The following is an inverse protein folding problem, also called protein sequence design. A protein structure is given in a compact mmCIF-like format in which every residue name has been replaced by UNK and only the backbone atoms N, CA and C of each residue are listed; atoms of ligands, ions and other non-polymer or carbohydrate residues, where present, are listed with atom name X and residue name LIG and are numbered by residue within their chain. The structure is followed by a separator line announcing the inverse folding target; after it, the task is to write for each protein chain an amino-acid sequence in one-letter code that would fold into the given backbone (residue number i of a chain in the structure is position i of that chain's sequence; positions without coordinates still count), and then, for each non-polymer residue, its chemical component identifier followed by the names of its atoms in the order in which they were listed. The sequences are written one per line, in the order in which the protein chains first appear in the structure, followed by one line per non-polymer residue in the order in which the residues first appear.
data_IF_640873358022
#
_entry.id   IF_640873358022
#
_cell.length_a   1.000
_cell.length_b   1.000
_cell.length_c   1.000
_cell.angle_alpha   90.00
_cell.angle_beta   90.00
_cell.angle_gamma   90.00
#
_symmetry.space_group_name_H-M   'P 1'
#
loop_
_entity.id
_entity.type
_entity.pdbx_description
1 polymer ?
#
# COMPACT_ATOMS: atom_id res chain seq x y z
N UNK A 1 -18.30 14.83 16.13
CA UNK A 1 -18.63 13.92 15.19
C UNK A 1 -18.12 13.01 14.82
N UNK A 2 -18.54 11.47 14.73
CA UNK A 2 -17.68 10.32 13.80
C UNK A 2 -16.77 10.53 12.49
N UNK A 3 -15.61 11.61 12.47
CA UNK A 3 -14.87 11.51 11.36
C UNK A 3 -14.38 10.29 10.53
N UNK A 4 -15.42 10.58 9.38
CA UNK A 4 -15.30 8.64 8.18
C UNK A 4 -13.39 9.05 7.67
N UNK A 5 -13.96 7.77 7.78
CA UNK A 5 -11.83 7.60 6.89
C UNK A 5 -12.31 8.17 5.50
N UNK A 6 -10.91 9.17 4.59
CA UNK A 6 -11.22 9.98 3.81
C UNK A 6 -11.10 8.99 2.69
N UNK A 7 -12.14 9.07 1.31
CA UNK A 7 -12.47 8.31 0.19
C UNK A 7 -12.58 9.26 -0.59
N UNK A 8 -11.70 9.25 -1.99
CA UNK A 8 -11.90 10.00 -3.14
C UNK A 8 -12.17 9.64 -4.15
N UNK A 9 -13.65 9.99 -4.68
CA UNK A 9 -13.99 10.01 -6.25
C UNK A 9 -12.99 10.56 -7.15
N UNK A 10 -11.86 10.32 -7.69
CA UNK A 10 -11.26 10.87 -8.47
C UNK A 10 -11.89 11.05 -9.95
N UNK A 11 -12.96 10.78 -10.51
CA UNK A 11 -13.80 11.43 -11.45
C UNK A 11 -14.26 12.69 -11.21
N UNK A 12 -14.37 12.78 -9.96
CA UNK A 12 -14.82 14.48 -9.63
C UNK A 12 -13.88 15.63 -9.89
N UNK A 13 -12.50 14.96 -9.94
CA UNK A 13 -11.56 15.83 -10.35
C UNK A 13 -11.62 16.69 -11.72
N UNK A 14 -12.02 16.07 -12.21
CA UNK A 14 -12.58 16.44 -13.55
C UNK A 14 -13.60 16.93 -13.68
N UNK A 15 -13.95 17.42 -12.92
CA UNK A 15 -15.84 18.07 -12.79
C UNK A 15 -15.92 19.29 -12.33
N UNK A 16 -16.82 19.92 -11.74
CA UNK A 16 -16.94 21.46 -11.71
C UNK A 16 -16.81 20.99 -9.60
N UNK A 17 -17.07 19.42 -9.36
CA UNK A 17 -16.64 19.54 -7.95
C UNK A 17 -15.54 19.47 -7.56
N UNK A 18 -14.31 19.67 -8.44
CA UNK A 18 -12.62 19.54 -8.11
C UNK A 18 -12.44 20.25 -7.09
N UNK A 19 -12.69 21.63 -6.77
CA UNK A 19 -12.36 21.80 -5.72
C UNK A 19 -12.78 21.56 -4.55
N UNK A 20 -13.73 21.03 -4.47
CA UNK A 20 -14.27 20.37 -3.05
C UNK A 20 -13.43 18.69 -2.96
N UNK A 21 -13.32 18.14 -3.61
CA UNK A 21 -12.06 17.10 -4.09
C UNK A 21 -10.91 16.98 -3.97
N UNK A 22 -10.13 18.51 -4.05
CA UNK A 22 -8.76 18.67 -3.87
C UNK A 22 -8.87 19.30 -2.21
N UNK A 23 -10.30 19.57 -1.84
CA UNK A 23 -10.05 20.36 -0.13
C UNK A 23 -10.15 18.86 0.33
N UNK A 24 -10.97 17.48 0.31
CA UNK A 24 -10.92 16.18 0.88
C UNK A 24 -9.26 15.62 0.84
N UNK A 25 -8.50 15.54 -0.37
CA UNK A 25 -7.37 14.88 -0.35
C UNK A 25 -6.20 16.13 0.71
N UNK A 26 -6.09 17.64 0.47
CA UNK A 26 -5.60 18.35 0.93
C UNK A 26 -6.04 18.08 2.77
N UNK A 27 -7.13 18.01 3.44
CA UNK A 27 -7.62 17.39 4.95
C UNK A 27 -6.66 16.01 5.09
N UNK A 28 -7.07 15.19 4.43
CA UNK A 28 -6.88 13.46 4.23
C UNK A 28 -5.04 13.52 4.68
N UNK A 29 -4.22 14.80 3.79
CA UNK A 29 -2.97 14.11 3.61
C UNK A 29 -2.52 14.75 5.64
N UNK A 30 -3.28 16.09 5.80
CA UNK A 30 -2.95 16.95 7.02
C UNK A 30 -3.20 16.26 8.19
N UNK A 31 -4.78 15.73 7.96
CA UNK A 31 -5.26 15.34 9.61
C UNK A 31 -5.11 13.61 9.32
N UNK A 32 -4.91 12.93 8.46
CA UNK A 32 -4.45 11.36 8.04
C UNK A 32 -3.92 11.10 8.31
N UNK A 33 -3.02 11.52 7.16
CA UNK A 33 -1.52 10.74 6.31
C UNK A 33 -2.54 9.61 5.35
N UNK A 34 -3.68 9.07 5.64
CA UNK A 34 -4.06 8.21 4.97
C UNK A 34 -5.08 8.76 4.01
N UNK A 35 -5.94 8.00 2.84
CA UNK A 35 -7.12 8.19 2.03
C UNK A 35 -7.39 7.20 1.02
N UNK A 36 -8.72 6.59 0.46
CA UNK A 36 -8.76 5.78 -0.63
C UNK A 36 -9.34 6.71 -1.68
N UNK A 37 -8.51 6.18 -2.73
CA UNK A 37 -8.83 6.30 -4.41
C UNK A 37 -9.98 5.16 -4.41
N UNK A 38 -10.96 6.24 -5.35
CA UNK A 38 -12.03 5.57 -5.78
C UNK A 38 -11.92 5.94 -7.72
N UNK A 39 -12.27 5.20 -8.53
CA UNK A 39 -12.67 5.68 -9.80
C UNK A 39 -11.45 5.89 -10.46
N UNK A 40 -9.87 5.54 -10.00
CA UNK A 40 -8.72 5.99 -10.13
C UNK A 40 -7.94 5.27 -11.48
N UNK A 41 -9.30 4.78 -12.39
CA UNK A 41 -8.94 4.46 -13.74
C UNK A 41 -8.10 3.44 -14.30
N UNK A 42 -7.42 2.36 -13.04
CA UNK A 42 -7.31 1.29 -13.55
C UNK A 42 -8.34 0.51 -13.53
N UNK A 43 -7.77 -0.57 -14.78
CA UNK A 43 -9.22 -1.80 -15.00
C UNK A 43 -9.42 -2.35 -13.73
N UNK A 44 -10.71 -2.38 -13.55
CA UNK A 44 -11.54 -3.46 -12.36
C UNK A 44 -10.82 -5.09 -12.58
N UNK A 45 -10.59 -5.82 -13.93
CA UNK A 45 -10.57 -6.53 -14.36
C UNK A 45 -8.81 -6.90 -14.30
N UNK A 46 -8.04 -6.01 -14.08
CA UNK A 46 -6.77 -6.16 -13.91
C UNK A 46 -6.20 -6.28 -12.18
N UNK A 47 -7.24 -5.54 -11.68
CA UNK A 47 -7.73 -5.41 -10.31
C UNK A 47 -7.76 -6.99 -9.77
N UNK A 48 -9.08 -7.55 -10.22
CA UNK A 48 -9.60 -8.62 -10.00
C UNK A 48 -8.19 -10.14 -10.47
N UNK A 49 -7.96 -9.60 -11.40
CA UNK A 49 -6.94 -10.50 -12.02
C UNK A 49 -5.83 -10.44 -11.06
N UNK A 50 -5.01 -9.70 -10.44
CA UNK A 50 -3.65 -9.12 -9.74
C UNK A 50 -4.52 -10.34 -8.13
N UNK A 51 -5.41 -9.81 -7.64
CA UNK A 51 -5.88 -10.07 -6.63
C UNK A 51 -6.17 -12.18 -6.56
N UNK A 52 -6.66 -12.15 -8.06
CA UNK A 52 -6.76 -13.65 -7.84
C UNK A 52 -5.42 -14.66 -8.90
N UNK A 53 -3.97 -14.33 -9.07
CA UNK A 53 -3.06 -14.78 -9.39
C UNK A 53 -1.88 -14.51 -7.92
N UNK A 54 -2.16 -13.79 -6.98
CA UNK A 54 -1.64 -13.50 -5.94
C UNK A 54 -1.75 -14.23 -4.91
N UNK A 55 -3.55 -14.69 -4.81
CA UNK A 55 -4.02 -15.46 -3.77
C UNK A 55 -3.37 -17.05 -4.43
N UNK A 56 -3.38 -17.57 -5.59
CA UNK A 56 -3.32 -18.80 -5.96
C UNK A 56 -1.78 -18.61 -5.68
N UNK A 57 -1.13 -17.70 -6.14
CA UNK A 57 0.84 -18.16 -6.07
C UNK A 57 0.88 -17.61 -4.36
N UNK A 58 0.33 -17.31 -3.18
CA UNK A 58 0.19 -17.70 -2.02
C UNK A 58 0.25 -19.52 -1.64
N UNK A 59 -1.07 -19.36 -1.89
CA UNK A 59 -1.56 -21.01 -1.88
C UNK A 59 -0.80 -22.13 -2.35
N UNK A 60 -0.38 -21.94 -3.33
CA UNK A 60 0.53 -22.75 -4.47
C UNK A 60 2.47 -22.55 -3.90
N UNK A 61 2.81 -21.36 -3.42
CA UNK A 61 4.50 -21.39 -3.61
C UNK A 61 4.80 -21.10 -1.91
N UNK A 62 3.92 -20.31 -1.31
CA UNK A 62 4.42 -19.92 0.09
C UNK A 62 3.68 -20.22 1.21
N UNK A 63 2.20 -20.84 0.97
CA UNK A 63 1.76 -21.16 2.12
C UNK A 63 2.39 -22.62 2.84
N UNK A 64 2.57 -23.05 2.53
CA UNK A 64 3.90 -24.62 3.23
C UNK A 64 5.12 -23.96 4.00
N UNK A 65 5.57 -22.85 3.50
CA UNK A 65 6.86 -22.21 3.98
C UNK A 65 6.08 -21.71 5.42
N UNK A 66 5.23 -20.34 5.05
CA UNK A 66 4.53 -20.10 6.19
C UNK A 66 3.91 -20.76 7.12
N UNK A 67 3.54 -21.95 7.23
CA UNK A 67 3.14 -22.83 7.98
C UNK A 67 4.22 -23.69 8.96
N UNK A 68 5.00 -23.58 8.10
CA UNK A 68 6.52 -23.73 8.80
C UNK A 68 6.85 -22.89 9.62
N UNK A 69 7.22 -21.55 9.34
CA UNK A 69 7.20 -20.37 10.23
C UNK A 69 6.66 -20.14 11.91
N UNK A 70 4.79 -20.83 10.96
CA UNK A 70 3.85 -19.90 11.98
C UNK A 70 4.11 -20.95 13.19
N UNK A 71 4.31 -22.47 12.82
CA UNK A 71 4.60 -23.25 14.09
C UNK A 71 5.41 -23.28 14.71
N UNK A 72 6.52 -22.85 14.07
CA UNK A 72 8.02 -22.54 14.83
C UNK A 72 7.56 -21.49 16.04
N UNK A 73 6.96 -20.12 15.22
CA UNK A 73 6.66 -18.92 16.08
C UNK A 73 5.82 -19.34 17.35
N UNK A 74 4.63 -19.96 17.26
CA UNK A 74 3.85 -20.60 18.27
C UNK A 74 4.69 -21.61 19.44
N UNK A 75 5.08 -22.50 19.11
CA UNK A 75 5.68 -23.17 19.82
C UNK A 75 6.70 -22.09 21.20
N UNK A 76 7.53 -21.48 20.10
CA UNK A 76 8.13 -20.77 21.00
C UNK A 76 7.45 -19.30 22.03
N UNK A 77 6.47 -18.73 21.16
CA UNK A 77 5.37 -18.07 22.35
C UNK A 77 4.78 -18.47 23.28
N UNK A 78 4.48 -20.16 22.63
CA UNK A 78 4.23 -21.13 23.90
C UNK A 78 4.94 -21.49 25.32
N UNK A 79 6.06 -21.50 24.86
CA UNK A 79 7.11 -22.06 26.00
C UNK A 79 7.89 -20.23 26.58
N UNK A 80 6.78 -19.25 26.62
CA UNK A 80 7.13 -17.93 27.39
C UNK A 80 8.49 -17.20 26.22
N UNK A 81 8.42 -17.55 25.37
CA UNK A 81 9.41 -16.60 24.22
C UNK A 81 8.54 -15.17 24.12
N UNK A 82 9.26 -14.12 23.75
CA UNK A 82 9.06 -12.92 23.81
C UNK A 82 8.96 -13.31 22.19
N UNK A 83 7.63 -12.60 21.48
CA UNK A 83 7.51 -13.45 19.90
C UNK A 83 7.41 -11.73 19.22
N UNK A 84 7.18 -10.50 19.68
CA UNK A 84 6.75 -9.52 19.52
C UNK A 84 7.95 -8.94 18.40
N UNK A 85 9.08 -9.43 18.37
CA UNK A 85 10.48 -8.70 16.92
C UNK A 85 10.12 -9.89 15.85
N UNK A 86 8.44 -10.09 15.59
CA UNK A 86 8.45 -11.34 14.40
C UNK A 86 7.05 -10.92 13.99
N UNK A 87 6.70 -10.66 12.82
CA UNK A 87 5.90 -10.33 12.02
C UNK A 87 5.25 -11.62 11.69
N UNK A 88 3.69 -11.41 11.68
CA UNK A 88 2.86 -12.85 11.17
C UNK A 88 2.59 -12.90 9.97
N UNK A 89 3.55 -12.39 8.83
CA UNK A 89 3.23 -11.97 7.53
C UNK A 89 4.40 -13.56 6.49
N UNK A 90 3.78 -13.05 5.93
CA UNK A 90 4.31 -13.80 4.24
C UNK A 90 4.92 -13.06 3.16
N UNK A 91 5.84 -12.51 2.50
CA UNK A 91 6.14 -11.06 2.23
C UNK A 91 7.27 -11.67 1.36
N UNK A 92 7.20 -10.99 0.21
CA UNK A 92 8.01 -10.90 -1.10
C UNK A 92 8.12 -9.38 -2.17
N UNK A 93 9.29 -9.18 -2.45
CA UNK A 93 9.58 -7.58 -3.03
C UNK A 93 9.81 -8.16 -5.06
N UNK A 94 9.06 -7.32 -5.20
CA UNK A 94 8.97 -6.83 -7.01
C UNK A 94 9.95 -5.56 -6.48
N UNK A 95 11.04 -5.45 -7.46
CA UNK A 95 11.61 -4.22 -8.12
C UNK A 95 11.17 -3.97 -9.63
N UNK A 96 11.06 -2.96 -9.84
CA UNK A 96 10.21 -2.74 -10.79
C UNK A 96 11.50 -1.19 -11.15
N UNK A 97 11.78 -0.53 -10.78
CA UNK A 97 12.57 0.48 -11.06
C UNK A 97 13.42 0.98 -9.89
N UNK A 98 14.97 1.68 -10.34
CA UNK A 98 15.54 2.08 -11.79
C UNK A 98 15.70 0.07 -12.51
N UNK A 99 15.94 -0.63 -12.20
CA UNK A 99 16.24 -1.69 -12.58
C UNK A 99 14.98 -3.25 -12.11
N UNK A 100 14.40 -3.54 -12.86
CA UNK A 100 13.47 -4.82 -12.63
C UNK A 100 14.16 -6.17 -11.92
N UNK A 101 13.97 -6.92 -11.03
CA UNK A 101 13.86 -7.99 -10.79
C UNK A 101 13.03 -9.25 -10.80
N UNK A 102 12.22 -8.94 -11.54
CA UNK A 102 10.90 -9.73 -12.17
C UNK A 102 11.03 -11.13 -12.78
N UNK A 103 11.93 -11.15 -14.00
CA UNK A 103 12.60 -12.08 -14.41
C UNK A 103 12.91 -13.00 -13.38
N UNK A 104 13.84 -12.31 -12.76
CA UNK A 104 14.78 -13.78 -11.43
C UNK A 104 13.84 -14.06 -10.37
N UNK A 105 13.15 -13.94 -10.32
CA UNK A 105 11.71 -14.54 -9.28
C UNK A 105 11.23 -15.67 -10.06
N UNK A 106 12.22 -16.73 -9.15
CA UNK A 106 11.77 -18.56 -9.65
C UNK A 106 10.32 -18.60 -9.81
N UNK A 107 9.41 -18.56 -8.49
CA UNK A 107 8.02 -18.82 -8.26
C UNK A 107 6.96 -18.56 -8.74
N UNK A 108 7.45 -16.92 -9.70
CA UNK A 108 6.64 -16.37 -10.26
C UNK A 108 6.03 -17.38 -12.07
N UNK A 109 5.41 -17.62 -12.58
CA UNK A 109 5.26 -17.85 -13.95
C UNK A 109 4.66 -16.91 -14.69
N UNK A 110 4.69 -17.25 -15.98
CA UNK A 110 4.62 -16.04 -17.19
C UNK A 110 3.72 -15.01 -16.86
N UNK A 111 2.41 -15.69 -16.40
CA UNK A 111 1.21 -14.61 -16.61
C UNK A 111 0.88 -14.02 -15.46
N UNK A 112 1.93 -14.53 -14.24
CA UNK A 112 2.07 -13.55 -13.06
C UNK A 112 2.80 -12.21 -13.34
N UNK A 113 4.21 -13.05 -14.07
CA UNK A 113 5.16 -11.52 -14.27
C UNK A 113 4.56 -10.64 -15.17
N UNK A 114 3.85 -10.98 -16.26
CA UNK A 114 2.71 -10.67 -17.16
C UNK A 114 1.91 -8.99 -16.29
N UNK A 115 0.99 -9.65 -15.30
CA UNK A 115 -0.26 -9.07 -14.50
C UNK A 115 0.60 -7.88 -13.44
N UNK A 116 1.57 -8.48 -13.01
CA UNK A 116 2.62 -7.56 -12.28
C UNK A 116 3.08 -6.48 -12.66
N UNK A 117 3.09 -6.70 -13.74
CA UNK A 117 4.30 -5.41 -14.83
C UNK A 117 3.29 -4.92 -15.00
N UNK A 118 2.22 -5.39 -15.80
CA UNK A 118 0.75 -4.03 -16.05
C UNK A 118 0.37 -3.82 -14.91
N UNK A 119 0.25 -4.17 -14.02
CA UNK A 119 -0.67 -3.01 -12.69
C UNK A 119 0.57 -2.46 -12.37
N UNK A 120 1.99 -2.31 -12.20
CA UNK A 120 2.93 -1.61 -11.56
C UNK A 120 2.76 -0.62 -12.71
N UNK A 121 3.02 -0.53 -13.71
CA UNK A 121 2.82 0.85 -14.83
C UNK A 121 1.60 1.14 -14.68
N UNK A 122 0.69 1.07 -14.34
CA UNK A 122 -0.45 1.75 -14.01
C UNK A 122 -0.23 2.25 -11.95
N UNK A 123 -0.13 1.77 -11.71
CA UNK A 123 0.51 1.83 -10.32
C UNK A 123 1.53 3.47 -10.51
N UNK A 124 2.14 3.05 -10.64
CA UNK A 124 3.07 4.09 -11.24
C UNK A 124 2.94 5.59 -11.82
N UNK A 125 1.91 5.36 -12.64
CA UNK A 125 1.16 6.22 -13.29
C UNK A 125 0.52 7.31 -12.43
N UNK A 126 -0.20 6.19 -11.30
CA UNK A 126 -1.39 6.58 -10.42
C UNK A 126 -0.53 7.39 -9.51
N UNK A 127 0.56 7.47 -8.67
CA UNK A 127 1.66 7.41 -7.93
C UNK A 127 1.63 9.03 -8.36
N UNK A 128 1.91 9.39 -9.96
CA UNK A 128 2.79 10.07 -10.28
C UNK A 128 1.37 11.30 -10.24
N UNK A 129 0.37 10.89 -10.73
CA UNK A 129 -0.94 12.20 -10.60
C UNK A 129 -1.34 12.61 -9.37
N UNK A 130 -1.13 11.75 -8.72
CA UNK A 130 -1.28 11.51 -6.63
C UNK A 130 -0.06 12.81 -6.66
N UNK A 131 1.01 12.71 -6.96
CA UNK A 131 2.40 13.78 -6.24
C UNK A 131 1.42 15.17 -6.97
N UNK A 132 0.89 15.02 -8.04
CA UNK A 132 0.77 16.11 -9.32
C UNK A 132 -0.35 17.08 -8.50
N UNK A 133 -1.26 16.07 -7.69
CA UNK A 133 -2.20 16.67 -6.90
C UNK A 133 -2.06 17.61 -5.51
N UNK A 134 -0.86 16.90 -5.17
CA UNK A 134 0.10 17.27 -3.79
C UNK A 134 0.60 18.39 -3.94
N UNK A 135 1.18 18.83 -4.78
CA UNK A 135 1.96 20.02 -5.65
C UNK A 135 0.80 20.67 -6.13
N UNK A 136 0.13 20.74 -6.48
CA UNK A 136 -0.98 21.73 -6.06
C UNK A 136 -1.50 22.42 -4.78
N UNK A 137 -2.03 21.08 -3.85
CA UNK A 137 -2.87 21.67 -2.82
C UNK A 137 -1.43 22.26 -2.10
N UNK A 138 0.14 22.08 -1.81
CA UNK A 138 0.98 22.77 -1.74
C UNK A 138 1.69 24.20 -2.16
N UNK A 139 0.86 24.58 -3.41
CA UNK A 139 1.33 25.61 -4.05
C UNK A 139 2.53 25.91 -5.03
N UNK A 140 3.50 24.58 -5.20
CA UNK A 140 4.25 24.42 -5.49
C UNK A 140 3.88 23.95 -7.20
N UNK A 141 5.25 23.89 -8.17
CA UNK A 141 5.29 23.64 -9.15
C UNK A 141 4.78 22.51 -9.97
N UNK A 142 3.79 22.04 -10.66
CA UNK A 142 3.52 20.99 -11.52
C UNK A 142 4.69 20.23 -11.76
N UNK A 143 4.65 18.62 -11.31
CA UNK A 143 6.07 17.66 -11.41
C UNK A 143 7.54 18.38 -10.42
N UNK A 144 7.31 19.55 -9.28
CA UNK A 144 7.99 19.63 -8.55
C UNK A 144 8.46 18.31 -7.69
N UNK A 145 7.09 17.18 -7.02
CA UNK A 145 7.69 16.53 -6.08
C UNK A 145 8.26 15.18 -7.21
N UNK A 146 7.55 15.08 -8.31
CA UNK A 146 8.30 13.63 -9.15
C UNK A 146 10.18 14.53 -9.24
N UNK A 147 9.95 15.42 -9.56
CA UNK A 147 11.29 15.82 -9.57
C UNK A 147 12.16 15.63 -8.46
N UNK A 148 11.40 15.79 -7.35
CA UNK A 148 12.23 15.98 -6.09
C UNK A 148 12.78 14.20 -5.33
N UNK A 149 12.01 13.46 -6.43
CA UNK A 149 11.99 11.74 -5.88
C UNK A 149 13.04 11.45 -7.20
N UNK A 150 13.02 11.80 -8.32
CA UNK A 150 13.89 11.35 -9.72
C UNK A 150 15.61 11.07 -9.12
N UNK A 151 15.78 11.45 -8.81
CA UNK A 151 17.60 11.81 -8.29
C UNK A 151 18.66 10.98 -9.77
N UNK A 152 19.56 10.43 -9.14
CA UNK A 152 20.06 10.36 -10.57
C UNK A 152 19.94 9.40 -11.92
N UNK A 153 18.88 8.40 -11.15
CA UNK A 153 18.60 6.98 -11.41
C UNK A 153 17.31 6.90 -12.12
N UNK A 154 16.47 8.41 -11.86
CA UNK A 154 14.56 7.82 -11.95
C UNK A 154 14.72 7.54 -10.29
N UNK A 155 12.97 7.15 -9.57
CA UNK A 155 12.72 7.09 -8.95
C UNK A 155 13.08 6.22 -8.36
N UNK A 156 12.78 5.05 -7.27
CA UNK A 156 13.04 3.89 -6.98
C UNK A 156 11.50 3.65 -6.23
N UNK A 157 11.14 2.77 -7.59
CA UNK A 157 9.73 1.79 -7.44
C UNK A 157 9.56 0.08 -6.84
N UNK A 158 8.84 -0.29 -6.35
CA UNK A 158 8.67 -1.32 -6.28
C UNK A 158 7.39 -2.06 -5.31
N UNK A 159 7.34 -3.24 -5.23
CA UNK A 159 5.69 -3.69 -4.90
C UNK A 159 6.18 -4.70 -4.11
N UNK A 160 6.08 -4.54 -2.50
CA UNK A 160 5.69 -5.43 -2.18
C UNK A 160 4.59 -6.36 -1.65
N UNK A 161 4.46 -7.56 -1.88
CA UNK A 161 3.45 -8.78 -1.73
C UNK A 161 3.39 -9.56 -0.64
N UNK A 162 2.12 -9.42 0.24
CA UNK A 162 2.04 -10.24 1.27
C UNK A 162 0.62 -10.69 1.53
N UNK A 163 0.84 -11.90 2.43
CA UNK A 163 -0.22 -12.04 2.76
C UNK A 163 -0.28 -12.42 4.44
N UNK A 164 -1.55 -12.36 5.09
CA UNK A 164 -1.41 -12.76 6.45
C UNK A 164 -2.64 -13.39 7.06
N UNK A 165 -2.12 -15.04 6.88
CA UNK A 165 -2.64 -15.89 6.99
C UNK A 165 -3.17 -16.06 8.55
N UNK A 166 -4.52 -16.63 8.67
CA UNK A 166 -5.43 -17.06 10.18
C UNK A 166 -4.23 -17.20 11.30
N UNK A 167 -4.38 -16.29 12.27
CA UNK A 167 -3.11 -16.62 13.23
C UNK A 167 -4.82 -16.68 14.43
N UNK A 168 -4.26 -18.18 14.96
CA UNK A 168 -4.92 -18.47 16.21
C UNK A 168 -4.64 -17.87 17.74
N UNK A 169 -3.56 -16.99 17.48
CA UNK A 169 -3.30 -16.43 18.68
C UNK A 169 -2.76 -14.59 18.45
N UNK A 170 -3.42 -14.16 17.46
CA UNK A 170 -3.22 -13.24 17.30
C UNK A 170 -3.30 -11.58 18.87
N UNK A 171 -3.35 -12.40 19.97
CA UNK A 171 -3.52 -11.28 21.10
C UNK A 171 -1.29 -11.45 21.34
N UNK A 172 -0.58 -12.57 20.60
CA UNK A 172 0.60 -12.70 21.07
C UNK A 172 1.71 -12.16 19.68
N UNK A 173 0.85 -11.59 18.60
CA UNK A 173 1.74 -11.77 17.21
C UNK A 173 1.01 -10.69 16.44
N UNK A 174 1.53 -9.24 15.89
CA UNK A 174 0.87 -8.57 14.62
C UNK A 174 0.71 -9.45 13.34
N UNK A 175 0.08 -8.57 12.45
CA UNK A 175 0.52 -9.26 11.29
C UNK A 175 1.53 -8.84 10.91
N UNK A 176 1.68 -7.13 11.21
CA UNK A 176 2.65 -6.58 10.85
C UNK A 176 2.95 -4.85 12.16
N UNK A 177 3.83 -5.02 12.48
CA UNK A 177 4.40 -4.06 13.45
C UNK A 177 3.75 -2.45 13.23
N UNK A 178 3.99 -1.52 13.72
CA UNK A 178 3.86 -0.32 13.93
C UNK A 178 4.85 0.34 13.47
N UNK A 179 4.80 0.87 12.14
CA UNK A 179 5.49 1.36 11.81
C UNK A 179 5.39 3.06 10.66
N UNK A 180 6.30 3.73 10.38
CA UNK A 180 5.67 4.78 9.30
C UNK A 180 6.44 4.29 8.01
N UNK A 181 6.39 4.66 6.70
CA UNK A 181 6.95 4.09 5.80
C UNK A 181 7.64 5.26 4.85
N UNK A 182 9.22 4.62 5.23
CA UNK A 182 9.99 5.53 5.11
C UNK A 182 10.36 6.46 3.43
N UNK A 183 9.25 6.16 2.56
CA UNK A 183 9.62 6.65 1.29
C UNK A 183 8.59 8.19 0.99
N UNK A 184 8.16 7.85 -0.37
CA UNK A 184 7.29 9.07 -0.82
C UNK A 184 6.05 8.62 -0.16
N UNK A 185 5.27 8.73 -1.45
CA UNK A 185 3.80 8.24 -1.74
C UNK A 185 3.75 6.35 -1.93
N UNK A 186 2.48 5.51 -1.03
CA UNK A 186 2.69 4.41 -1.03
C UNK A 186 1.05 4.42 -1.64
N UNK A 187 1.22 3.55 -2.22
CA UNK A 187 -0.42 3.07 -3.12
C UNK A 187 -0.68 1.15 -2.73
N UNK A 188 -1.20 1.06 -2.10
CA UNK A 188 -1.78 0.11 -1.29
C UNK A 188 -3.41 -0.37 -1.92
N UNK A 189 -3.36 -1.45 -2.82
CA UNK A 189 -4.57 -2.60 -3.32
C UNK A 189 -4.31 -3.75 -2.03
N UNK A 190 -5.44 -3.32 -1.20
CA UNK A 190 -5.29 -4.10 -0.03
C UNK A 190 -6.65 -5.54 -0.22
N UNK A 191 -6.88 -6.36 0.46
CA UNK A 191 -8.01 -7.36 0.18
C UNK A 191 -8.95 -6.30 0.56
N UNK A 192 -10.45 -6.77 -0.32
CA UNK A 192 -11.74 -6.18 -0.59
C UNK A 192 -12.62 -6.44 0.80
N UNK A 193 -12.14 -7.72 1.49
CA UNK A 193 -12.95 -8.42 2.42
C UNK A 193 -12.89 -8.42 3.98
N UNK A 194 -11.26 -9.00 3.96
CA UNK A 194 -10.52 -8.96 5.23
C UNK A 194 -9.44 -8.02 5.64
N UNK A 195 -10.06 -7.19 6.72
CA UNK A 195 -9.55 -5.98 7.58
C UNK A 195 -8.36 -6.49 7.85
N UNK A 196 -7.84 -5.39 8.36
CA UNK A 196 -6.55 -6.29 9.12
C UNK A 196 -5.52 -4.34 9.56
N UNK A 197 -5.59 -3.48 8.43
CA UNK A 197 -4.54 -2.50 8.32
C UNK A 197 -5.43 -1.22 9.31
N UNK A 198 -4.54 -0.96 9.90
CA UNK A 198 -4.61 -0.17 10.71
C UNK A 198 -3.57 1.55 10.82
N UNK A 199 -4.28 2.19 10.83
CA UNK A 199 -3.15 3.58 10.99
C UNK A 199 -3.55 4.12 12.99
N UNK A 200 -2.71 4.96 13.11
CA UNK A 200 -2.81 5.36 14.64
C UNK A 200 -3.12 7.51 14.30
N UNK A 201 -4.42 7.18 14.96
CA UNK A 201 -4.81 8.77 14.80
C UNK A 201 -5.17 9.21 15.96
N UNK A 202 -5.02 10.59 16.66
CA UNK A 202 -5.22 11.45 17.71
C UNK A 202 -5.05 10.05 18.91
N UNK A 203 -4.17 9.12 18.93
CA UNK A 203 -4.03 8.19 20.21
C UNK A 203 -4.95 7.06 19.99
N UNK A 204 -5.39 6.52 18.93
CA UNK A 204 -6.18 5.48 18.83
C UNK A 204 -5.71 4.69 17.37
N UNK A 205 -6.14 3.71 17.37
CA UNK A 205 -5.79 3.06 16.31
C UNK A 205 -7.33 3.04 15.18
N UNK A 206 -7.29 3.36 14.32
CA UNK A 206 -8.25 3.25 13.44
C UNK A 206 -8.32 2.46 11.96
N UNK A 207 -8.95 1.46 11.93
CA UNK A 207 -9.47 0.77 10.65
C UNK A 207 -9.08 1.64 9.41
N UNK A 208 -8.52 1.22 8.44
CA UNK A 208 -8.52 1.26 7.11
C UNK A 208 -9.73 -0.21 6.69
N UNK A 209 -11.14 0.67 5.92
CA UNK A 209 -12.21 0.10 5.77
C UNK A 209 -11.95 -0.90 4.31
N UNK A 210 -11.82 -1.84 4.19
CA UNK A 210 -11.63 -3.06 3.00
C UNK A 210 -12.72 -2.89 1.93
N UNK A 211 -12.22 -2.25 1.11
CA UNK A 211 -13.10 -1.69 -0.32
C UNK A 211 -12.52 -2.41 -1.52
N UNK A 212 -13.86 -2.47 -2.28
CA UNK A 212 -13.24 -3.13 -3.34
C UNK A 212 -12.76 -2.38 -4.62
N UNK A 213 -12.20 -2.48 -5.44
CA UNK A 213 -11.53 -1.74 -6.43
C UNK A 213 -11.01 -0.26 -6.00
N UNK A 214 -10.66 -0.45 -4.57
CA UNK A 214 -10.04 1.06 -4.19
C UNK A 214 -8.57 1.19 -4.00
N UNK A 215 -8.13 2.02 -3.90
CA UNK A 215 -5.89 1.78 -3.88
C UNK A 215 -6.20 2.61 -2.43
N UNK A 216 -5.71 2.24 -0.95
CA UNK A 216 -5.49 3.05 -0.21
C UNK A 216 -3.85 3.69 -0.61
N UNK A 217 -3.87 5.46 -0.34
CA UNK A 217 -2.79 5.59 -0.46
C UNK A 217 -2.46 6.26 1.09
N UNK A 218 -1.20 6.06 1.27
CA UNK A 218 -0.36 7.10 2.18
C UNK A 218 0.75 7.94 2.21
N UNK A 219 0.86 8.78 3.14
CA UNK A 219 2.22 9.30 2.74
C UNK A 219 3.21 9.26 4.01
N UNK A 220 4.60 8.99 3.33
CA UNK A 220 5.66 8.34 3.79
C UNK A 220 6.45 9.69 4.30
N UNK A 221 7.51 9.09 5.00
CA UNK A 221 8.81 9.79 5.82
C UNK A 221 9.27 11.17 5.18
N UNK A 222 9.40 10.90 3.58
CA UNK A 222 10.16 11.85 2.36
C UNK A 222 9.09 12.71 2.26
N UNK A 223 7.98 12.68 2.28
CA UNK A 223 6.80 13.49 1.68
C UNK A 223 6.58 14.69 3.26
N UNK A 224 6.70 14.26 4.54
CA UNK A 224 6.66 15.15 5.57
C UNK A 224 7.97 15.95 5.56
N UNK A 225 9.16 15.31 5.60
CA UNK A 225 10.36 16.42 5.39
C UNK A 225 10.29 17.14 3.95
N UNK A 226 9.70 16.94 2.98
CA UNK A 226 9.44 17.58 1.77
C UNK A 226 8.57 19.26 2.23
N UNK A 227 7.64 18.88 2.49
CA UNK A 227 6.47 19.60 3.21
C UNK A 227 6.60 20.08 4.17
N UNK A 228 7.65 19.76 5.07
CA UNK A 228 8.07 20.60 6.20
C UNK A 228 7.04 20.62 7.37
N UNK A 229 6.73 19.08 7.61
CA UNK A 229 5.61 18.45 8.35
C UNK A 229 4.20 19.10 8.38
N UNK A 230 3.88 19.57 7.12
CA UNK A 230 2.73 19.47 6.68
C UNK A 230 2.02 18.39 5.93
#
# INVERSE_FOLDING_TARGET
ASMSFPMINMEKLETEERGAAMEVIQDACENWGFFELLNHGISHELMDEVERVSKAHYAACREEQFKEFAAKTLEAGEKGADVKDVDWESTFFVRHLPASNLADLPDLDHHYRQVMKEFAAEIEKLAEKVLDLLCENLGLELGYLKQAFAGSWGPTFGTKVSSYPPCPRPDMVDGLRAHTDAGGVIMLFQDDQVSGLQLLKDGAWVDVPPMRHAIVVNIGDQLEVITNGR
#
